data_IF_921005306392
#
_entry.id   IF_921005306392
#
_cell.length_a   1.000
_cell.length_b   1.000
_cell.length_c   1.000
_cell.angle_alpha   90.00
_cell.angle_beta   90.00
_cell.angle_gamma   90.00
#
_symmetry.space_group_name_H-M   'P 1'
#
loop_
_entity.id
_entity.type
_entity.pdbx_description
1 polymer ?
#
# COMPACT_ATOMS: atom_id res chain seq x y z
N UNK A 1 1.90 20.44 -4.13
CA UNK A 1 2.00 20.97 -3.02
C UNK A 1 1.55 20.74 -1.70
N UNK A 2 2.19 19.55 -0.82
CA UNK A 2 1.66 18.60 0.11
C UNK A 2 1.29 19.10 0.85
N UNK A 3 0.16 19.65 1.69
CA UNK A 3 -0.36 20.51 2.73
C UNK A 3 0.31 19.80 3.98
N UNK A 4 1.27 20.47 4.56
CA UNK A 4 2.09 20.14 5.50
C UNK A 4 0.97 19.90 6.85
N UNK A 5 0.38 18.67 7.51
CA UNK A 5 -0.45 18.63 8.03
C UNK A 5 -0.43 19.01 9.67
N UNK A 6 0.38 19.30 10.10
CA UNK A 6 0.96 20.08 11.78
C UNK A 6 1.19 21.53 11.11
N UNK A 7 0.24 22.32 11.39
CA UNK A 7 0.16 23.76 11.95
C UNK A 7 0.90 23.65 13.43
N UNK A 8 0.79 22.40 14.03
CA UNK A 8 0.88 22.77 15.90
C UNK A 8 1.47 21.41 16.30
N UNK A 9 2.30 21.56 17.26
CA UNK A 9 3.28 21.01 17.85
C UNK A 9 2.67 19.50 18.74
N UNK A 10 2.53 18.99 18.81
CA UNK A 10 1.67 17.64 19.52
C UNK A 10 2.21 17.55 20.53
N UNK A 11 3.28 18.10 21.20
CA UNK A 11 3.55 18.17 22.24
C UNK A 11 3.55 19.45 23.53
N UNK A 12 2.88 20.65 23.06
CA UNK A 12 3.21 21.57 23.28
C UNK A 12 1.57 22.37 22.76
N UNK A 13 1.49 21.97 21.73
CA UNK A 13 0.61 22.95 21.15
C UNK A 13 0.93 23.99 20.62
N UNK A 14 1.76 24.28 20.61
CA UNK A 14 2.76 25.93 20.24
C UNK A 14 2.70 25.75 18.45
N UNK A 15 2.43 26.82 17.42
CA UNK A 15 2.72 26.90 16.27
C UNK A 15 3.99 26.11 15.75
N UNK A 16 4.07 25.88 14.72
CA UNK A 16 4.89 25.39 14.34
C UNK A 16 5.66 26.20 13.24
N UNK A 17 6.86 26.26 13.24
CA UNK A 17 7.46 27.20 12.24
C UNK A 17 8.68 26.38 11.12
N UNK A 18 8.76 26.52 9.99
CA UNK A 18 9.88 25.65 9.60
C UNK A 18 11.35 26.17 9.36
N UNK A 19 12.24 25.59 9.63
CA UNK A 19 13.59 25.36 9.83
C UNK A 19 14.38 24.61 9.14
N UNK A 20 15.47 24.48 8.63
CA UNK A 20 16.21 23.67 8.39
C UNK A 20 16.90 22.81 9.44
N UNK A 21 16.73 21.74 9.01
CA UNK A 21 16.93 20.43 9.86
C UNK A 21 17.81 19.45 9.49
N UNK A 22 18.44 18.95 9.93
CA UNK A 22 19.58 17.61 9.36
C UNK A 22 19.15 17.99 7.28
N UNK A 23 19.83 19.14 6.65
CA UNK A 23 19.81 19.40 5.76
C UNK A 23 18.23 19.43 4.76
N UNK A 24 17.21 19.35 5.32
CA UNK A 24 15.83 19.65 5.04
C UNK A 24 15.31 20.57 5.36
N UNK A 25 14.55 21.29 5.14
CA UNK A 25 13.04 22.32 6.03
C UNK A 25 11.97 21.32 6.27
N UNK A 26 12.11 21.26 7.89
CA UNK A 26 10.68 20.84 8.59
C UNK A 26 10.30 21.36 9.16
N UNK A 27 8.80 21.03 9.79
CA UNK A 27 8.43 21.88 10.73
C UNK A 27 8.85 21.60 12.29
N UNK A 28 9.09 22.54 12.75
CA UNK A 28 10.10 22.82 14.03
C UNK A 28 9.08 23.38 14.92
N UNK A 29 9.00 23.25 16.83
CA UNK A 29 8.37 24.19 17.38
C UNK A 29 9.58 24.89 18.03
N UNK A 30 8.91 26.22 18.01
CA UNK A 30 10.36 27.49 18.71
C UNK A 30 10.33 27.25 20.22
N UNK A 31 9.30 26.75 20.79
CA UNK A 31 9.02 26.66 22.10
C UNK A 31 9.12 25.50 22.80
N UNK A 32 9.56 24.04 22.26
CA UNK A 32 9.84 22.71 23.00
C UNK A 32 11.22 21.86 22.11
N UNK A 33 11.71 22.28 20.90
CA UNK A 33 12.10 22.26 20.21
C UNK A 33 11.94 20.85 19.22
N UNK A 34 10.70 20.48 19.69
CA UNK A 34 10.25 19.07 18.88
C UNK A 34 10.72 19.06 16.81
N UNK A 35 10.81 18.26 16.29
CA UNK A 35 10.94 18.69 15.60
C UNK A 35 10.28 17.68 14.59
N UNK A 36 9.22 17.52 13.49
CA UNK A 36 8.20 16.91 12.93
C UNK A 36 9.21 16.36 11.71
N UNK A 37 9.14 15.00 11.58
CA UNK A 37 9.45 13.74 10.46
C UNK A 37 8.42 13.17 10.11
N UNK A 38 8.02 13.49 8.68
CA UNK A 38 6.92 13.14 7.91
C UNK A 38 7.33 11.42 7.99
N UNK A 39 6.81 10.15 8.19
CA UNK A 39 6.66 8.87 8.22
C UNK A 39 6.08 8.76 6.90
N UNK A 40 7.34 7.81 5.95
CA UNK A 40 6.59 7.10 4.71
C UNK A 40 5.20 6.49 5.13
N UNK A 41 3.75 7.01 4.31
CA UNK A 41 3.23 5.60 4.10
C UNK A 41 3.69 4.56 3.53
N UNK A 42 3.51 3.37 4.25
CA UNK A 42 3.77 2.03 3.65
C UNK A 42 2.18 1.19 3.02
N UNK A 43 2.40 0.42 2.33
CA UNK A 43 1.60 -0.35 1.65
C UNK A 43 2.59 -1.79 1.43
N UNK A 44 1.44 -3.23 2.06
CA UNK A 44 2.25 -4.56 1.53
C UNK A 44 0.94 -5.43 0.16
N UNK A 45 1.78 -5.60 -0.72
CA UNK A 45 0.52 -6.10 -1.55
C UNK A 45 1.26 -7.62 -1.52
N UNK A 46 0.30 -8.48 -1.97
CA UNK A 46 0.47 -9.90 -2.21
C UNK A 46 0.05 -10.60 -3.85
N UNK A 47 1.64 -11.29 -4.06
CA UNK A 47 1.47 -11.76 -5.65
C UNK A 47 0.95 -13.45 -5.10
N UNK A 48 -0.41 -13.77 -5.42
CA UNK A 48 -0.77 -15.05 -5.27
C UNK A 48 -1.08 -15.66 -6.92
N UNK A 49 -0.45 -16.26 -7.05
CA UNK A 49 -0.24 -17.34 -8.23
C UNK A 49 -1.26 -18.64 -8.05
N UNK A 50 -1.88 -19.26 -9.39
CA UNK A 50 -2.44 -20.56 -8.88
C UNK A 50 -2.38 -20.67 -10.34
N UNK A 51 -2.35 -22.02 -10.76
CA UNK A 51 -2.27 -22.71 -12.05
C UNK A 51 -2.30 -21.57 -13.62
N UNK A 52 -1.18 -20.79 -13.46
CA UNK A 52 -0.52 -20.11 -14.14
C UNK A 52 -1.55 -18.81 -13.99
N UNK A 53 -2.12 -18.24 -13.75
CA UNK A 53 -2.92 -17.13 -13.67
C UNK A 53 -2.59 -16.49 -11.93
N UNK A 54 -2.86 -15.05 -12.13
CA UNK A 54 -2.84 -13.86 -10.84
C UNK A 54 -4.07 -13.80 -10.29
N UNK A 55 -3.59 -13.60 -8.54
CA UNK A 55 -5.06 -12.97 -8.33
C UNK A 55 -5.12 -11.22 -8.70
N UNK A 56 -6.18 -10.69 -8.93
CA UNK A 56 -6.46 -9.70 -8.82
C UNK A 56 -7.24 -9.05 -8.33
N UNK A 57 -7.39 -7.63 -7.66
CA UNK A 57 -8.83 -7.40 -6.61
C UNK A 57 -9.35 -5.87 -7.82
N UNK A 58 -10.40 -5.90 -8.35
CA UNK A 58 -11.16 -4.54 -9.06
C UNK A 58 -11.41 -3.87 -8.15
N UNK A 59 -10.95 -2.66 -8.16
CA UNK A 59 -11.08 -1.55 -6.96
C UNK A 59 -12.32 -0.34 -7.01
N UNK A 60 -12.92 -0.09 -5.80
CA UNK A 60 -14.29 0.27 -6.06
C UNK A 60 -13.88 2.22 -5.37
N UNK A 61 -12.59 2.52 -4.94
CA UNK A 61 -12.21 3.75 -4.71
C UNK A 61 -11.75 4.49 -5.37
N UNK A 62 -11.76 5.72 -5.53
CA UNK A 62 -10.77 6.48 -6.16
C UNK A 62 -9.36 6.89 -5.64
N UNK A 63 -7.95 7.04 -6.57
CA UNK A 63 -8.08 6.93 -7.77
C UNK A 63 -8.29 5.69 -8.46
N UNK A 64 -8.05 5.72 -10.00
CA UNK A 64 -8.47 4.48 -10.04
C UNK A 64 -9.89 3.16 -10.18
N UNK A 65 -10.88 3.88 -9.95
CA UNK A 65 -11.96 3.21 -9.53
C UNK A 65 -12.42 2.61 -10.61
N UNK A 66 -12.83 1.01 -10.54
CA UNK A 66 -12.94 0.05 -11.55
C UNK A 66 -12.05 -0.74 -12.41
N UNK A 67 -10.62 -0.35 -11.55
CA UNK A 67 -9.26 -1.06 -12.56
C UNK A 67 -8.73 -2.43 -11.56
N UNK A 68 -8.16 -2.47 -12.18
CA UNK A 68 -7.53 -3.94 -11.16
C UNK A 68 -6.09 -3.52 -10.64
N UNK A 69 -6.20 -4.32 -9.66
CA UNK A 69 -4.45 -4.25 -8.63
C UNK A 69 -4.43 -5.67 -7.86
N UNK A 70 -3.31 -5.90 -7.49
CA UNK A 70 -2.97 -7.11 -6.79
C UNK A 70 -3.55 -6.61 -5.26
N UNK A 71 -4.03 -7.80 -4.53
CA UNK A 71 -4.23 -7.42 -3.25
C UNK A 71 -3.52 -6.54 -2.15
N UNK A 72 -3.94 -5.49 -1.89
CA UNK A 72 -2.64 -4.51 -0.83
C UNK A 72 -3.68 -3.32 -0.26
N UNK A 73 -3.08 -3.19 0.71
CA UNK A 73 -3.44 -1.89 1.83
C UNK A 73 -2.21 -1.83 2.77
N UNK A 74 -2.37 -0.41 3.53
CA UNK A 74 -1.58 -0.44 3.84
C UNK A 74 -1.30 -0.80 5.43
N UNK A 75 0.29 -0.91 5.73
CA UNK A 75 0.67 -1.50 6.90
C UNK A 75 0.45 -0.77 7.81
N UNK A 76 -0.35 -1.09 9.34
CA UNK A 76 -1.03 -0.58 10.47
C UNK A 76 1.07 -0.02 11.45
N UNK A 77 0.77 0.84 12.11
CA UNK A 77 1.86 1.01 13.01
C UNK A 77 1.90 0.08 13.76
N UNK A 78 2.99 -0.69 14.00
CA UNK A 78 3.67 -1.93 14.58
C UNK A 78 2.99 -3.00 13.98
N UNK A 79 2.49 -3.29 13.07
CA UNK A 79 2.12 -4.46 12.45
C UNK A 79 3.22 -4.87 11.50
N UNK A 80 3.31 -6.11 11.14
CA UNK A 80 3.96 -7.04 10.67
C UNK A 80 4.26 -6.84 9.17
N UNK A 81 4.80 -6.25 8.11
CA UNK A 81 4.24 -6.20 7.24
C UNK A 81 3.77 -7.28 6.23
N UNK A 82 4.30 -8.63 6.12
CA UNK A 82 4.04 -9.79 5.37
C UNK A 82 2.36 -10.24 6.49
N UNK A 83 1.95 -9.67 7.66
CA UNK A 83 0.99 -10.40 8.23
C UNK A 83 -0.18 -9.08 7.14
N UNK A 84 -0.08 -7.80 7.55
CA UNK A 84 -0.91 -7.00 6.34
C UNK A 84 -0.90 -7.23 5.29
N UNK A 85 -0.04 -7.90 4.04
CA UNK A 85 -0.24 -8.42 3.04
C UNK A 85 -1.38 -9.74 3.04
N UNK A 86 -1.19 -10.34 4.18
CA UNK A 86 -2.47 -11.72 4.26
C UNK A 86 -3.51 -11.18 4.94
N UNK A 87 -3.65 -10.05 5.42
CA UNK A 87 -5.00 -9.77 5.95
C UNK A 87 -5.72 -8.54 5.31
N UNK A 88 -5.00 -8.13 3.81
CA UNK A 88 -5.51 -7.46 3.07
C UNK A 88 -6.19 -8.49 2.13
N UNK A 89 -5.26 -9.57 1.65
CA UNK A 89 -5.71 -10.43 0.48
C UNK A 89 -7.29 -11.21 1.13
N UNK A 90 -7.15 -11.20 2.28
CA UNK A 90 -8.41 -11.62 2.84
C UNK A 90 -9.27 -10.85 3.09
N UNK A 91 -9.13 -9.75 3.36
CA UNK A 91 -10.05 -8.60 3.08
C UNK A 91 -11.13 -7.98 1.97
N UNK A 92 -10.18 -8.15 1.45
CA UNK A 92 -10.16 -8.21 -0.13
C UNK A 92 -10.97 -8.94 -0.97
N UNK A 93 -10.53 -10.05 -0.62
CA UNK A 93 -10.58 -11.71 -1.56
C UNK A 93 -11.44 -12.87 -0.92
N UNK A 94 -10.98 -12.71 0.37
CA UNK A 94 -11.75 -14.12 1.38
C UNK A 94 -10.65 -15.03 1.46
N UNK A 95 -9.90 -15.28 0.86
CA UNK A 95 -8.97 -16.25 0.99
C UNK A 95 -7.80 -16.19 1.79
N UNK A 96 -7.61 -16.86 2.52
CA UNK A 96 -6.24 -17.27 3.56
C UNK A 96 -5.19 -17.81 2.96
N UNK A 97 -4.45 -16.77 3.04
CA UNK A 97 -3.00 -16.93 2.54
C UNK A 97 -1.63 -16.43 3.62
N UNK A 98 -0.71 -17.25 2.91
CA UNK A 98 0.71 -17.37 3.67
C UNK A 98 1.14 -16.77 3.21
N UNK A 99 1.91 -15.65 3.39
CA UNK A 99 3.33 -15.17 2.49
C UNK A 99 4.77 -16.45 2.90
N UNK A 100 4.76 -16.67 1.35
CA UNK A 100 6.10 -17.31 1.40
C UNK A 100 7.58 -16.74 0.89
N UNK A 101 7.53 -15.52 0.69
CA UNK A 101 8.95 -14.71 0.23
C UNK A 101 8.48 -13.42 0.45
N UNK A 102 9.33 -12.19 0.15
CA UNK A 102 9.63 -11.47 0.02
C UNK A 102 9.93 -11.24 -1.51
N UNK A 103 9.19 -10.63 -2.57
CA UNK A 103 9.81 -10.32 -3.68
C UNK A 103 10.25 -8.73 -4.57
N UNK A 104 9.78 -7.95 -3.69
CA UNK A 104 10.56 -6.89 -4.01
C UNK A 104 9.82 -5.66 -3.04
N UNK A 105 10.71 -4.48 -2.91
CA UNK A 105 10.25 -3.25 -2.72
C UNK A 105 10.05 -2.50 -3.59
N UNK A 106 8.98 -1.62 -3.99
CA UNK A 106 8.66 -0.78 -5.40
C UNK A 106 8.30 0.58 -4.57
N UNK A 107 8.95 1.90 -5.10
CA UNK A 107 8.50 2.87 -4.97
C UNK A 107 7.05 3.27 -5.38
N UNK A 108 6.42 3.97 -4.55
CA UNK A 108 4.81 3.89 -4.36
C UNK A 108 4.83 5.54 -5.28
N UNK A 109 3.75 6.41 -4.77
CA UNK A 109 3.68 7.56 -4.57
C UNK A 109 3.18 7.98 -6.37
N UNK A 110 2.57 7.10 -7.00
CA UNK A 110 1.17 7.55 -8.20
C UNK A 110 0.21 8.50 -7.37
N UNK A 111 0.26 9.01 -6.55
CA UNK A 111 -0.89 9.93 -6.53
C UNK A 111 -0.50 10.47 -5.03
N UNK A 112 -1.31 11.66 -4.41
CA UNK A 112 -0.99 12.03 -3.38
C UNK A 112 -1.08 11.70 -2.19
N UNK A 113 -2.53 10.52 -2.11
CA UNK A 113 -3.34 9.99 -0.91
C UNK A 113 -2.31 8.41 -0.82
N UNK A 114 -1.79 8.31 -2.05
CA UNK A 114 -1.00 6.27 -2.51
C UNK A 114 0.02 6.40 -1.17
N UNK A 115 0.68 5.09 -1.65
CA UNK A 115 1.51 4.36 -0.54
C UNK A 115 2.77 5.11 -0.98
N UNK A 116 3.88 5.74 0.03
CA UNK A 116 5.71 6.25 -0.59
C UNK A 116 6.81 4.65 -1.09
N UNK A 117 5.77 3.92 -0.59
CA UNK A 117 6.67 2.25 -0.93
C UNK A 117 5.56 1.26 -0.83
N UNK A 118 5.74 0.32 -1.69
CA UNK A 118 5.10 -0.87 -1.82
C UNK A 118 5.84 -2.33 -0.95
N UNK A 119 5.85 -3.02 0.18
CA UNK A 119 6.52 -4.15 0.36
C UNK A 119 5.41 -5.09 -0.83
N UNK A 120 6.07 -6.29 -1.90
CA UNK A 120 5.68 -7.13 -2.54
C UNK A 120 5.78 -8.22 -1.95
N UNK A 121 5.03 -9.11 -1.37
CA UNK A 121 5.10 -10.89 -0.91
C UNK A 121 4.59 -11.39 -1.82
N UNK A 122 5.10 -12.71 -2.05
CA UNK A 122 4.41 -13.60 -2.95
C UNK A 122 4.04 -14.71 -1.95
N UNK A 123 3.03 -14.90 -1.84
CA UNK A 123 1.88 -16.04 -1.57
C UNK A 123 1.21 -17.05 -1.65
N UNK A 124 1.11 -18.43 -0.74
CA UNK A 124 0.07 -19.23 -1.78
C UNK A 124 -1.44 -18.82 -1.15
N UNK A 125 -2.55 -19.49 -1.21
CA UNK A 125 -3.50 -20.31 -0.75
C UNK A 125 -3.50 -21.26 0.40
N UNK A 126 -4.04 -21.21 1.27
CA UNK A 126 -4.05 -21.79 2.22
C UNK A 126 -5.55 -22.14 2.83
N UNK A 127 -6.70 -21.58 2.72
CA UNK A 127 -7.70 -21.82 3.25
C UNK A 127 -8.57 -20.45 2.37
N UNK A 128 -9.85 -20.57 3.05
CA UNK A 128 -10.91 -19.42 2.40
C UNK A 128 -11.95 -19.82 1.08
N UNK A 129 -12.94 -19.21 0.50
CA UNK A 129 -13.37 -18.91 -0.33
C UNK A 129 -13.16 -17.54 -1.05
N UNK A 130 -13.40 -17.40 -2.93
CA UNK A 130 -12.89 -16.83 -3.07
C UNK A 130 -14.67 -15.46 -3.30
N UNK A 131 -14.00 -14.78 -2.63
CA UNK A 131 -14.94 -13.65 -2.54
C UNK A 131 -14.90 -12.02 -2.10
N UNK A 132 -15.35 -11.54 -3.29
CA UNK A 132 -14.88 -9.99 -3.11
C UNK A 132 -15.39 -9.15 -1.95
N UNK A 133 -14.42 -8.23 -1.08
CA UNK A 133 -14.82 -7.19 0.06
C UNK A 133 -14.03 -6.04 0.25
N UNK A 134 -14.26 -5.46 1.50
CA UNK A 134 -14.16 -4.39 1.83
C UNK A 134 -13.67 -3.71 0.10
N UNK A 135 -12.11 -2.91 0.10
CA UNK A 135 -12.02 -2.10 -0.76
C UNK A 135 -12.49 -2.36 -2.38
N UNK A 136 -12.70 -3.88 -2.92
CA UNK A 136 -13.01 -4.54 -3.63
C UNK A 136 -14.36 -5.28 -3.81
N UNK A 137 -14.68 -4.83 -5.22
CA UNK A 137 -16.21 -5.45 -5.84
C UNK A 137 -15.92 -6.61 -6.51
N UNK A 138 -14.92 -7.04 -7.18
CA UNK A 138 -14.27 -8.17 -7.89
C UNK A 138 -13.09 -8.89 -7.27
N UNK A 139 -13.26 -9.99 -6.88
CA UNK A 139 -11.65 -11.19 -7.38
C UNK A 139 -11.64 -11.71 -7.80
N UNK A 140 -10.75 -11.93 -8.79
CA UNK A 140 -10.69 -13.28 -9.75
C UNK A 140 -9.22 -13.41 -10.15
N UNK A 141 -9.18 -14.75 -10.97
CA UNK A 141 -7.66 -15.23 -11.14
C UNK A 141 -7.41 -14.70 -12.45
N UNK A 142 -6.57 -13.82 -13.31
CA UNK A 142 -6.17 -13.63 -14.48
C UNK A 142 -5.07 -14.68 -15.19
N UNK A 143 -4.99 -14.97 -16.45
CA UNK A 143 -3.84 -15.90 -17.12
C UNK A 143 -3.11 -14.61 -17.50
N UNK A 144 -1.45 -14.29 -17.46
CA UNK A 144 -0.98 -13.47 -17.67
C UNK A 144 -0.82 -12.99 -19.12
N UNK A 145 -1.67 -13.35 -20.33
CA UNK A 145 -1.93 -13.17 -21.25
C UNK A 145 -3.67 -12.67 -22.12
N UNK A 146 -4.17 -12.47 -20.78
CA UNK A 146 -5.51 -11.87 -20.43
C UNK A 146 -5.76 -11.37 -19.31
N UNK A 147 -4.87 -10.07 -18.82
CA UNK A 147 -5.22 -9.03 -17.99
C UNK A 147 -5.98 -8.03 -18.18
N UNK A 148 -6.75 -7.87 -17.00
CA UNK A 148 -7.29 -6.79 -17.46
C UNK A 148 -6.52 -5.28 -17.59
N UNK A 149 -7.03 -3.95 -17.26
CA UNK A 149 -6.72 -2.67 -17.37
C UNK A 149 -6.54 -2.72 -15.54
N UNK A 150 -4.63 -2.68 -15.81
CA UNK A 150 -3.99 -2.62 -14.05
C UNK A 150 -3.92 -0.45 -14.15
N UNK A 151 -4.62 -0.78 -12.30
CA UNK A 151 -4.97 0.64 -11.76
C UNK A 151 -3.42 1.20 -11.82
N UNK A 152 -2.23 0.29 -11.60
CA UNK A 152 -0.82 0.87 -11.03
C UNK A 152 0.22 1.24 -11.65
N UNK A 153 1.30 1.81 -11.83
CA UNK A 153 2.78 0.99 -12.20
C UNK A 153 3.17 -0.27 -11.42
N UNK A 154 3.30 0.16 -10.21
CA UNK A 154 3.55 -0.62 -9.45
C UNK A 154 3.32 -1.92 -9.19
N UNK A 155 1.47 -2.28 -9.36
CA UNK A 155 0.97 -3.47 -9.99
C UNK A 155 2.01 -3.86 -11.31
N UNK A 156 2.17 -3.20 -12.66
CA UNK A 156 2.53 -3.54 -13.74
C UNK A 156 3.93 -4.18 -13.19
N UNK A 157 5.12 -3.69 -12.96
CA UNK A 157 5.97 -3.83 -12.47
C UNK A 157 6.14 -5.09 -11.47
N UNK A 158 5.18 -5.32 -10.74
CA UNK A 158 5.03 -6.60 -10.01
C UNK A 158 4.70 -7.32 -10.14
N UNK A 159 4.35 -7.70 -12.25
CA UNK A 159 4.37 -8.93 -12.92
C UNK A 159 5.05 -8.48 -13.86
N UNK A 160 5.77 -7.97 -14.07
CA UNK A 160 6.81 -8.31 -14.81
C UNK A 160 6.83 -7.61 -16.17
N UNK A 161 5.99 -6.13 -16.20
CA UNK A 161 5.40 -6.03 -17.47
C UNK A 161 5.96 -4.84 -17.49
N UNK A 162 6.63 -4.20 -16.99
CA UNK A 162 7.56 -2.66 -17.31
C UNK A 162 8.88 -3.08 -16.20
#
# INVERSE_FOLDING_TARGET
MSELPDRFCVKCGAELVHQEQFGQVRPTCPSCGWIYFADPKVAAAVLVECDGKVLLTRRVNQPHQGLWSLPAGFVNAGEDPARAAERECLEETGLVVEVTALVDVIAGREHSRGADMIILYRARVTGGQLQPGDDADRAEFFAYDALPELAFAATRKALGLI
#
